data_IF_586781352969
#
_entry.id   IF_586781352969
#
_cell.length_a   1.000
_cell.length_b   1.000
_cell.length_c   1.000
_cell.angle_alpha   90.00
_cell.angle_beta   90.00
_cell.angle_gamma   90.00
#
_symmetry.space_group_name_H-M   'P 1'
#
loop_
_entity.id
_entity.type
_entity.pdbx_description
1 polymer ?
#
# COMPACT_ATOMS: atom_id res chain seq x y z
N UNK A 1 -16.51 -23.02 4.01
CA UNK A 1 -15.59 -21.77 3.80
C UNK A 1 -15.48 -21.85 2.53
N UNK A 2 -15.85 -20.52 2.61
CA UNK A 2 -15.70 -19.78 0.78
C UNK A 2 -14.54 -18.71 1.04
N UNK A 3 -13.55 -18.91 0.51
CA UNK A 3 -12.64 -17.65 0.23
C UNK A 3 -13.47 -16.34 -0.55
N UNK A 4 -12.76 -15.11 -0.13
CA UNK A 4 -13.65 -13.59 -0.33
C UNK A 4 -12.30 -13.31 -0.50
N UNK A 5 -11.94 -12.93 -1.79
CA UNK A 5 -11.12 -11.89 -2.34
C UNK A 5 -11.49 -10.79 -3.20
N UNK A 6 -10.94 -9.56 -3.15
CA UNK A 6 -11.58 -8.59 -4.29
C UNK A 6 -10.56 -7.40 -4.42
N UNK A 7 -10.03 -6.51 -5.70
CA UNK A 7 -9.34 -5.68 -5.54
C UNK A 7 -9.47 -4.56 -4.78
N UNK A 8 -8.32 -3.74 -4.85
CA UNK A 8 -8.46 -2.40 -4.05
C UNK A 8 -9.54 -1.68 -4.78
N UNK A 9 -10.46 -1.00 -4.26
CA UNK A 9 -11.36 -0.24 -5.21
C UNK A 9 -11.23 1.45 -5.18
N UNK A 10 -11.09 1.75 -3.80
CA UNK A 10 -10.47 3.19 -3.46
C UNK A 10 -9.30 3.00 -2.41
N UNK A 11 -8.73 4.55 -2.45
CA UNK A 11 -7.50 4.98 -1.16
C UNK A 11 -7.89 6.20 -0.94
N UNK A 12 -7.69 6.22 0.77
CA UNK A 12 -7.73 7.48 1.31
C UNK A 12 -6.92 8.12 1.65
N UNK A 13 -5.81 8.83 1.06
CA UNK A 13 -4.59 9.26 1.54
C UNK A 13 -4.74 11.04 2.53
N UNK A 14 -4.39 11.03 3.49
CA UNK A 14 -4.80 11.92 4.39
C UNK A 14 -5.68 12.68 4.16
N UNK A 15 -7.16 11.63 4.10
CA UNK A 15 -8.52 12.39 4.23
C UNK A 15 -8.80 12.40 3.06
N UNK A 16 -8.05 12.50 1.76
CA UNK A 16 -8.80 12.67 0.74
C UNK A 16 -8.78 11.26 0.03
N UNK A 17 -10.08 11.04 -1.15
CA UNK A 17 -10.25 9.90 -1.51
C UNK A 17 -9.92 9.76 -3.35
N UNK A 18 -9.04 8.73 -3.22
CA UNK A 18 -8.86 8.44 -4.51
C UNK A 18 -9.27 6.97 -5.33
N UNK A 19 -9.69 6.69 -6.85
CA UNK A 19 -10.50 5.87 -6.76
C UNK A 19 -9.15 5.11 -7.52
N UNK A 20 -9.78 3.45 -7.64
CA UNK A 20 -8.50 2.79 -8.41
C UNK A 20 -9.13 2.39 -9.24
N UNK A 21 -8.22 2.04 -10.61
CA UNK A 21 -8.98 1.71 -11.59
C UNK A 21 -8.82 0.26 -11.59
N UNK A 22 -9.86 -0.01 -12.18
CA UNK A 22 -11.01 -1.10 -12.12
C UNK A 22 -9.96 -3.12 -12.48
N UNK A 23 -8.82 -2.70 -13.44
CA UNK A 23 -7.89 -3.80 -13.88
C UNK A 23 -6.35 -3.52 -12.73
N UNK A 24 -6.94 -2.84 -11.93
CA UNK A 24 -5.20 -2.78 -11.18
C UNK A 24 -5.07 -4.23 -10.27
N UNK A 25 -4.20 -4.28 -10.28
CA UNK A 25 -3.46 -5.76 -9.52
C UNK A 25 -2.59 -5.55 -8.36
N UNK A 26 -2.82 -4.97 -7.52
CA UNK A 26 -2.32 -4.19 -6.41
C UNK A 26 -1.37 -5.55 -5.57
N UNK A 27 0.12 -5.93 -5.35
CA UNK A 27 0.37 -6.42 -4.57
C UNK A 27 0.40 -5.94 -2.96
N UNK A 28 -0.07 -6.78 -1.99
CA UNK A 28 -0.27 -6.21 -0.39
C UNK A 28 0.42 -7.03 0.22
N UNK A 29 1.53 -6.36 1.21
CA UNK A 29 2.33 -6.75 2.23
C UNK A 29 1.96 -6.38 3.45
N UNK A 30 0.79 -6.90 4.54
CA UNK A 30 0.73 -6.70 5.55
C UNK A 30 1.70 -5.63 6.65
N UNK A 31 3.02 -6.35 6.37
CA UNK A 31 4.24 -5.64 7.72
C UNK A 31 4.44 -6.65 8.68
N UNK A 32 4.81 -6.38 9.60
CA UNK A 32 5.43 -7.55 11.02
C UNK A 32 6.83 -7.36 10.76
N UNK A 33 6.51 -8.99 10.90
CA UNK A 33 7.95 -9.80 11.14
C UNK A 33 8.10 -11.19 10.48
N UNK A 34 9.24 -10.79 9.77
CA UNK A 34 9.60 -12.55 8.86
C UNK A 34 10.64 -13.44 9.82
N UNK A 35 10.42 -14.45 9.43
CA UNK A 35 11.00 -15.61 10.55
C UNK A 35 12.39 -16.34 9.60
N UNK A 36 13.09 -17.00 10.22
CA UNK A 36 13.97 -17.65 9.31
C UNK A 36 14.72 -18.37 10.28
N UNK A 37 14.98 -19.60 9.91
CA UNK A 37 15.04 -20.60 10.82
C UNK A 37 16.68 -21.22 10.29
N UNK A 38 17.62 -20.91 11.30
CA UNK A 38 18.78 -21.73 11.01
C UNK A 38 19.26 -22.71 12.16
N UNK A 39 19.89 -23.43 11.28
CA UNK A 39 20.20 -24.92 12.22
C UNK A 39 21.50 -24.87 12.95
N UNK A 40 21.50 -24.88 14.25
CA UNK A 40 22.78 -25.46 14.90
C UNK A 40 23.62 -26.51 14.47
N UNK A 41 25.08 -26.44 15.05
CA UNK A 41 25.78 -27.75 14.75
C UNK A 41 25.33 -29.52 15.62
N UNK A 42 23.95 -29.40 16.09
CA UNK A 42 23.63 -30.35 17.09
C UNK A 42 22.34 -30.48 17.02
N UNK A 43 22.00 -30.11 15.28
CA UNK A 43 21.16 -30.10 14.31
C UNK A 43 19.12 -29.75 15.46
N UNK A 44 20.23 -28.67 16.14
CA UNK A 44 18.90 -28.20 16.88
C UNK A 44 18.19 -27.08 15.88
N UNK A 45 17.55 -26.03 16.24
CA UNK A 45 16.93 -24.67 15.39
C UNK A 45 17.25 -23.55 16.10
N UNK A 46 17.56 -22.47 15.26
CA UNK A 46 17.92 -21.22 15.68
C UNK A 46 16.23 -20.16 14.93
N UNK A 47 15.61 -19.53 15.60
CA UNK A 47 14.76 -18.64 15.16
C UNK A 47 15.40 -17.31 15.11
N UNK A 48 15.50 -16.70 13.83
CA UNK A 48 15.41 -15.50 13.79
C UNK A 48 14.55 -14.81 13.40
N UNK A 49 14.24 -13.48 13.96
CA UNK A 49 12.94 -12.64 13.22
C UNK A 49 13.26 -11.24 13.04
N UNK A 50 13.06 -10.67 12.16
CA UNK A 50 13.37 -9.27 10.88
C UNK A 50 12.08 -8.50 10.82
N UNK A 51 12.05 -7.40 11.59
CA UNK A 51 11.03 -6.66 10.79
C UNK A 51 10.88 -5.90 9.77
N UNK A 52 9.53 -6.25 9.39
CA UNK A 52 8.90 -5.43 7.84
C UNK A 52 8.02 -4.68 7.92
N UNK A 53 8.46 -3.66 6.81
CA UNK A 53 7.23 -2.68 6.30
C UNK A 53 6.19 -3.17 5.67
N UNK A 54 4.83 -2.47 6.15
CA UNK A 54 3.70 -2.65 5.36
C UNK A 54 4.10 -2.14 4.21
N UNK A 55 3.29 -2.82 3.02
CA UNK A 55 3.40 -2.23 1.33
C UNK A 55 2.72 -2.42 0.63
N UNK A 56 1.73 -1.82 0.12
CA UNK A 56 0.74 -1.79 -1.45
C UNK A 56 1.55 -1.05 -2.21
N UNK A 57 1.63 -2.02 -3.61
CA UNK A 57 2.53 -1.38 -4.68
C UNK A 57 1.56 -1.59 -5.90
N UNK A 58 2.50 -1.17 -7.10
CA UNK A 58 1.78 -1.40 -8.21
C UNK A 58 0.17 -1.12 -8.27
N UNK A 59 -0.26 0.31 -7.35
CA UNK A 59 -1.51 0.44 -7.37
C UNK A 59 -1.69 1.75 -8.42
N UNK A 60 -2.71 1.29 -9.51
CA UNK A 60 -2.98 2.16 -10.16
C UNK A 60 -4.25 3.49 -10.17
N UNK A 61 -4.05 4.81 -9.64
CA UNK A 61 -5.13 5.44 -9.43
C UNK A 61 -5.93 5.60 -10.74
N UNK A 62 -7.13 6.33 -10.66
CA UNK A 62 -7.44 7.08 -11.44
C UNK A 62 -7.36 8.73 -11.31
N UNK A 63 -6.73 8.96 -12.20
CA UNK A 63 -6.20 10.28 -11.61
C UNK A 63 -6.98 11.63 -12.91
N UNK A 64 -7.44 12.61 -12.04
CA UNK A 64 -7.93 13.69 -12.78
C UNK A 64 -7.69 15.06 -12.63
N UNK A 65 -6.80 15.47 -13.99
CA UNK A 65 -6.04 16.59 -14.07
C UNK A 65 -6.47 18.03 -14.01
N UNK A 66 -8.01 17.87 -13.94
CA UNK A 66 -8.89 19.43 -13.39
C UNK A 66 -8.95 19.09 -11.91
N UNK A 67 -8.57 17.89 -11.10
CA UNK A 67 -8.62 18.02 -9.68
C UNK A 67 -7.56 18.39 -8.61
N UNK A 68 -6.48 18.71 -9.03
CA UNK A 68 -4.98 18.89 -9.06
C UNK A 68 -4.97 17.59 -8.02
N UNK A 69 -5.18 15.96 -8.70
CA UNK A 69 -4.90 14.83 -8.10
C UNK A 69 -2.98 14.77 -7.83
N UNK A 70 -2.77 14.71 -8.90
CA UNK A 70 -1.25 14.74 -9.50
C UNK A 70 -0.66 15.70 -8.27
N UNK A 71 -0.85 17.15 -8.65
CA UNK A 71 0.08 17.88 -7.56
C UNK A 71 -0.26 17.65 -6.21
N UNK A 72 -1.72 17.12 -5.56
CA UNK A 72 -1.94 16.45 -4.28
C UNK A 72 -1.15 15.38 -3.69
N UNK A 73 -0.80 14.39 -4.63
CA UNK A 73 -0.16 13.35 -4.32
C UNK A 73 2.01 13.59 -4.31
N UNK A 74 2.09 14.48 -5.13
CA UNK A 74 3.47 14.63 -5.35
C UNK A 74 4.10 15.75 -4.31
N UNK A 75 2.93 16.73 -3.48
CA UNK A 75 2.88 17.39 -2.31
C UNK A 75 3.09 16.72 -0.84
N UNK A 76 2.56 15.73 -0.61
CA UNK A 76 2.24 14.78 0.20
C UNK A 76 3.72 13.56 0.10
N UNK A 77 4.08 13.32 -1.33
CA UNK A 77 5.17 12.72 -1.23
C UNK A 77 6.27 13.54 -0.58
N UNK A 78 6.36 14.55 -0.75
CA UNK A 78 7.17 15.34 -0.30
C UNK A 78 7.41 15.78 1.08
N UNK A 79 6.45 15.37 1.62
CA UNK A 79 6.49 15.98 3.25
C UNK A 79 7.41 14.89 3.84
N UNK A 80 7.96 15.46 4.98
CA UNK A 80 9.00 15.12 5.88
C UNK A 80 8.42 13.17 6.67
N UNK A 81 7.07 13.32 6.90
CA UNK A 81 6.84 12.05 8.30
C UNK A 81 6.14 11.29 7.36
N UNK A 82 4.80 10.87 8.05
CA UNK A 82 3.97 9.87 7.72
C UNK A 82 2.33 10.54 8.04
N UNK A 83 1.68 9.68 7.18
CA UNK A 83 0.42 10.32 7.07
C UNK A 83 -0.37 9.27 7.17
N UNK A 84 -1.85 9.29 7.82
CA UNK A 84 -2.99 8.63 7.53
C UNK A 84 -3.45 7.98 5.84
N UNK A 85 -3.27 6.22 5.77
CA UNK A 85 -3.59 5.91 4.56
C UNK A 85 -4.60 4.90 4.58
N UNK A 86 -5.77 4.71 4.23
CA UNK A 86 -6.92 3.40 3.87
C UNK A 86 -6.70 3.00 2.70
N UNK A 87 -6.92 1.54 2.69
CA UNK A 87 -7.29 1.07 1.21
C UNK A 87 -8.84 0.55 2.08
N UNK A 88 -9.51 0.82 0.48
CA UNK A 88 -11.14 -0.22 1.05
C UNK A 88 -10.76 -0.93 -0.48
N UNK A 89 -11.87 -1.97 -0.07
CA UNK A 89 -11.65 -3.45 -0.86
C UNK A 89 -12.79 -3.69 -1.43
N UNK A 90 -13.14 -4.14 -2.56
CA UNK A 90 -14.43 -4.86 -3.45
C UNK A 90 -15.41 -5.76 -1.97
N UNK A 91 -14.86 -6.52 -1.78
CA UNK A 91 -15.11 -7.91 -0.27
C UNK A 91 -15.78 -6.89 0.75
N UNK A 92 -15.82 -5.36 0.97
CA UNK A 92 -16.17 -4.83 2.27
C UNK A 92 -15.08 -4.42 2.92
N UNK A 93 -13.63 -4.74 2.93
CA UNK A 93 -12.94 -4.27 4.16
C UNK A 93 -12.09 -3.25 4.21
N UNK A 94 -11.66 -2.42 5.06
CA UNK A 94 -11.16 -1.89 4.83
C UNK A 94 -9.44 -1.85 5.76
N UNK A 95 -8.38 -1.61 5.15
CA UNK A 95 -7.43 -1.60 5.78
C UNK A 95 -6.12 -0.50 6.10
N UNK A 96 -5.93 -0.07 6.86
CA UNK A 96 -4.81 1.25 7.26
C UNK A 96 -3.68 1.08 7.86
N UNK A 97 -3.25 2.38 7.81
CA UNK A 97 -1.96 2.22 8.62
C UNK A 97 -1.54 3.50 8.17
N UNK A 98 -0.27 4.31 9.15
CA UNK A 98 0.70 5.21 8.60
C UNK A 98 1.62 4.60 7.74
N UNK A 99 1.68 5.70 6.43
CA UNK A 99 2.98 5.29 5.83
C UNK A 99 3.16 6.86 5.04
N UNK A 100 3.94 6.67 3.53
CA UNK A 100 4.82 7.49 3.15
C UNK A 100 4.57 7.03 1.34
N UNK A 101 4.24 7.59 0.13
CA UNK A 101 4.11 7.19 -0.93
C UNK A 101 6.01 7.24 -1.22
N UNK A 102 6.09 6.01 -1.97
CA UNK A 102 7.59 5.28 -2.36
C UNK A 102 7.09 5.58 -3.57
N UNK A 103 8.51 5.23 -4.02
CA UNK A 103 8.80 5.23 -5.79
C UNK A 103 8.46 6.53 -6.26
N UNK A 104 8.44 6.81 -7.43
CA UNK A 104 8.16 8.35 -8.58
C UNK A 104 6.86 8.15 -8.95
N UNK A 105 6.46 9.32 -8.76
CA UNK A 105 4.58 9.52 -9.33
C UNK A 105 5.21 9.73 -10.90
N UNK A 106 4.63 8.81 -11.71
CA UNK A 106 4.37 9.26 -13.21
C UNK A 106 2.82 9.46 -13.60
N UNK A 107 2.19 10.08 -13.97
CA UNK A 107 0.96 10.52 -14.77
C UNK A 107 0.98 9.99 -15.91
N UNK A 108 0.35 8.83 -16.73
CA UNK A 108 -0.58 8.28 -17.56
C UNK A 108 -1.35 9.73 -18.60
N UNK A 109 -1.10 10.30 -19.39
CA UNK A 109 -1.78 10.81 -19.75
C UNK A 109 -2.84 10.57 -20.71
N UNK A 110 -2.77 9.34 -21.78
CA UNK A 110 -3.54 8.58 -22.23
C UNK A 110 -4.63 7.63 -21.73
N UNK A 111 -4.76 7.45 -20.46
CA UNK A 111 -5.45 6.79 -19.39
C UNK A 111 -5.86 7.47 -18.18
N UNK A 112 -5.39 9.02 -18.05
CA UNK A 112 -5.44 9.23 -16.76
C UNK A 112 -5.42 8.56 -15.49
N UNK A 113 -4.22 8.18 -15.70
CA UNK A 113 -4.04 7.04 -14.25
C UNK A 113 -2.95 7.39 -14.19
N UNK A 114 -2.03 6.90 -12.84
CA UNK A 114 -0.86 7.27 -12.36
C UNK A 114 -1.02 5.57 -11.45
N UNK A 115 0.12 5.30 -11.69
CA UNK A 115 1.02 4.06 -10.76
C UNK A 115 1.21 4.66 -9.55
N UNK A 116 1.59 3.81 -8.75
CA UNK A 116 1.86 4.33 -6.93
C UNK A 116 1.83 3.20 -6.25
N UNK A 117 2.79 3.62 -5.00
CA UNK A 117 3.16 2.40 -4.16
C UNK A 117 3.12 3.33 -3.02
N UNK A 118 3.03 2.52 -1.82
CA UNK A 118 2.72 3.39 -0.40
C UNK A 118 3.17 2.46 0.43
N UNK A 119 4.05 2.91 1.48
CA UNK A 119 4.96 1.77 2.10
C UNK A 119 4.88 2.50 3.61
N UNK A 120 5.16 1.71 4.72
CA UNK A 120 4.78 2.88 6.32
C UNK A 120 5.10 1.09 7.48
N UNK A 121 5.97 2.14 8.59
CA UNK A 121 6.37 1.76 9.62
C UNK A 121 5.00 0.42 10.39
N UNK A 122 5.66 -0.38 10.83
CA UNK A 122 4.40 -1.32 11.62
C UNK A 122 3.40 -2.07 10.80
N UNK A 123 2.33 -2.54 11.09
CA UNK A 123 1.54 -3.37 10.00
C UNK A 123 0.52 -2.55 9.93
N UNK A 124 -0.32 -3.08 8.54
CA UNK A 124 -1.57 -2.54 8.20
C UNK A 124 -2.40 -3.37 9.05
N UNK A 125 -3.69 -2.84 9.53
CA UNK A 125 -4.62 -2.91 10.55
C UNK A 125 -5.93 -2.87 9.88
N UNK A 126 -6.79 -4.18 10.45
CA UNK A 126 -7.89 -3.99 9.66
C UNK A 126 -9.09 -2.86 10.33
N UNK A 127 -9.73 -2.21 9.27
CA UNK A 127 -10.61 -0.95 10.30
C UNK A 127 -11.67 -1.54 10.22
#
# INVERSE_FOLDING_TARGET
MTAVGGPIVSVEVDGRYFSVAADADAGRQIGGKTNEVQSNGDNTGRLIKSAKTWMVDALSLAIDDLLDHQEYLQSKANENGFFPISFSFSSGTVWGGLGQIVDELKFSNQNATMPISFSGPGSLTQQ
#
